data_IF_360215528158
#
_entry.id   IF_360215528158
#
_cell.length_a   1.000
_cell.length_b   1.000
_cell.length_c   1.000
_cell.angle_alpha   90.00
_cell.angle_beta   90.00
_cell.angle_gamma   90.00
#
_symmetry.space_group_name_H-M   'P 1'
#
loop_
_entity.id
_entity.type
_entity.pdbx_description
1 polymer ?
#
# COMPACT_ATOMS: atom_id res chain seq x y z
N UNK A 1 1.21 41.31 21.34
CA UNK A 1 0.92 40.67 20.16
C UNK A 1 2.83 40.86 19.35
N UNK A 2 3.29 39.54 19.21
CA UNK A 2 4.23 39.58 18.18
C UNK A 2 4.01 38.39 17.49
N UNK A 3 3.64 39.39 16.22
CA UNK A 3 3.63 37.95 14.86
C UNK A 3 4.78 37.00 14.42
N UNK A 4 5.08 36.25 15.18
CA UNK A 4 6.10 35.18 14.71
C UNK A 4 5.70 34.83 12.88
N UNK A 5 6.23 35.18 12.61
CA UNK A 5 5.96 34.93 11.17
C UNK A 5 7.26 33.59 11.12
N UNK A 6 6.45 32.92 11.27
CA UNK A 6 7.36 31.19 11.28
C UNK A 6 7.69 31.14 9.83
N UNK A 7 9.24 30.51 9.79
CA UNK A 7 9.75 30.62 8.78
C UNK A 7 9.49 29.53 7.57
N UNK A 8 9.13 28.94 6.60
CA UNK A 8 8.66 28.40 5.65
C UNK A 8 9.63 27.26 6.18
N UNK A 9 10.74 27.24 6.57
CA UNK A 9 11.72 26.35 6.95
C UNK A 9 11.29 25.66 8.43
N UNK A 10 10.67 26.27 9.18
CA UNK A 10 10.10 25.65 10.21
C UNK A 10 8.59 25.38 10.24
N UNK A 11 8.01 25.63 9.38
CA UNK A 11 6.91 24.92 8.47
C UNK A 11 6.98 23.64 7.77
N UNK A 12 8.42 23.20 7.30
CA UNK A 12 8.85 22.29 7.08
C UNK A 12 9.57 21.58 7.62
N UNK A 13 10.02 21.66 9.03
CA UNK A 13 10.75 21.09 9.98
C UNK A 13 9.74 20.00 10.96
N UNK A 14 8.75 20.96 11.10
CA UNK A 14 7.44 20.18 11.70
C UNK A 14 6.60 19.59 10.71
N UNK A 15 6.36 19.65 9.56
CA UNK A 15 5.68 19.47 8.65
C UNK A 15 5.01 17.36 8.83
N UNK A 16 3.71 17.10 8.86
CA UNK A 16 3.51 15.99 9.11
C UNK A 16 3.65 15.35 7.68
N UNK A 17 3.97 16.10 6.23
CA UNK A 17 4.17 15.25 5.23
C UNK A 17 5.82 14.35 4.83
N UNK A 18 6.67 14.70 5.59
CA UNK A 18 7.75 14.25 5.15
C UNK A 18 7.65 12.75 6.41
N UNK A 19 7.16 12.47 7.20
CA UNK A 19 6.39 11.70 8.03
C UNK A 19 5.34 10.70 7.13
N UNK A 20 4.96 10.99 6.43
CA UNK A 20 3.73 10.56 5.18
C UNK A 20 4.43 9.93 4.41
N UNK A 21 5.18 10.35 3.79
CA UNK A 21 6.32 9.96 2.46
C UNK A 21 6.57 8.59 3.25
N UNK A 22 7.95 9.12 4.49
CA UNK A 22 8.45 7.47 5.07
C UNK A 22 7.38 6.18 5.44
N UNK A 23 6.26 7.00 6.05
CA UNK A 23 5.30 5.64 6.01
C UNK A 23 4.92 4.87 4.92
N UNK A 24 4.60 5.64 3.83
CA UNK A 24 4.07 5.05 2.23
C UNK A 24 5.48 4.10 1.72
N UNK A 25 6.90 4.82 1.69
CA UNK A 25 7.73 3.63 1.52
C UNK A 25 7.98 2.26 2.38
N UNK A 26 7.63 2.61 3.92
CA UNK A 26 7.63 1.21 4.84
C UNK A 26 6.15 0.51 4.17
N UNK A 27 5.58 0.92 4.05
CA UNK A 27 4.44 0.38 3.35
C UNK A 27 4.82 -0.30 1.88
N UNK A 28 5.38 0.16 0.91
CA UNK A 28 5.59 -0.69 -0.20
C UNK A 28 6.69 -1.57 0.45
N UNK A 29 7.93 -0.94 0.79
CA UNK A 29 8.79 -2.23 1.08
C UNK A 29 8.13 -3.33 1.88
N UNK A 30 7.16 -3.20 2.98
CA UNK A 30 6.82 -4.42 3.31
C UNK A 30 5.62 -5.24 2.14
N UNK A 31 5.24 -4.52 0.91
CA UNK A 31 4.56 -5.37 -0.24
C UNK A 31 5.53 -5.99 -0.92
N UNK A 32 7.38 -5.19 -1.05
CA UNK A 32 8.63 -5.55 -1.63
C UNK A 32 8.63 -7.30 -1.13
N UNK A 33 8.43 -7.40 0.66
CA UNK A 33 8.86 -8.46 1.06
C UNK A 33 8.05 -9.49 0.79
N UNK A 34 6.30 -9.00 0.74
CA UNK A 34 5.47 -9.95 1.13
C UNK A 34 6.24 -10.43 -1.12
N UNK A 35 6.84 -10.10 -1.89
CA UNK A 35 6.57 -10.29 -3.37
C UNK A 35 7.75 -11.23 -3.25
N UNK A 36 8.92 -11.34 -2.50
CA UNK A 36 9.92 -12.60 -1.86
C UNK A 36 9.28 -13.40 -0.98
N UNK A 37 8.32 -13.17 0.00
CA UNK A 37 7.47 -14.61 0.27
C UNK A 37 6.33 -15.40 -0.43
N UNK A 38 6.01 -14.35 -1.72
CA UNK A 38 5.18 -15.33 -2.33
C UNK A 38 6.04 -15.53 -3.12
N UNK A 39 7.07 -15.72 -3.61
CA UNK A 39 8.61 -16.73 -4.37
C UNK A 39 8.45 -17.83 -3.31
N UNK A 40 9.21 -17.63 -2.50
CA UNK A 40 9.29 -18.76 -1.48
C UNK A 40 7.89 -19.73 -0.78
N UNK A 41 6.81 -18.92 -0.80
CA UNK A 41 5.27 -19.57 -0.86
C UNK A 41 5.01 -20.69 -2.23
N UNK A 42 5.50 -20.20 -3.44
CA UNK A 42 4.72 -20.86 -4.55
C UNK A 42 6.38 -21.89 -4.97
N UNK A 43 7.32 -21.64 -4.37
CA UNK A 43 8.61 -22.96 -3.93
C UNK A 43 8.31 -23.60 -3.01
N UNK A 44 7.85 -23.29 -2.25
CA UNK A 44 7.61 -24.58 -1.20
C UNK A 44 8.80 -24.24 -0.07
N UNK A 45 9.40 -23.19 0.04
CA UNK A 45 10.23 -22.86 0.87
C UNK A 45 9.91 -22.50 1.94
N UNK A 46 9.58 -23.26 2.90
CA UNK A 46 8.89 -22.36 4.58
C UNK A 46 9.71 -21.59 4.85
N UNK A 47 11.32 -22.29 5.06
CA UNK A 47 12.05 -21.08 5.82
C UNK A 47 12.21 -19.66 5.66
N UNK A 48 12.02 -19.72 4.14
CA UNK A 48 12.24 -18.68 3.74
C UNK A 48 11.09 -17.63 3.72
N UNK A 49 9.55 -18.25 3.42
CA UNK A 49 8.36 -17.36 3.87
C UNK A 49 8.70 -17.07 5.01
N UNK A 50 9.09 -17.78 6.21
CA UNK A 50 8.83 -17.33 7.70
C UNK A 50 9.72 -16.27 7.56
N UNK A 51 10.91 -16.43 7.22
CA UNK A 51 11.66 -15.13 7.60
C UNK A 51 11.28 -14.20 6.65
N UNK A 52 10.49 -13.78 5.62
CA UNK A 52 10.20 -13.01 5.42
C UNK A 52 8.67 -12.11 5.59
N UNK A 53 8.20 -13.43 6.79
CA UNK A 53 6.53 -12.90 7.35
C UNK A 53 7.40 -11.89 8.27
N UNK A 54 8.42 -12.70 8.87
CA UNK A 54 9.14 -11.67 10.25
C UNK A 54 9.61 -10.29 9.78
N UNK A 55 10.19 -9.80 8.74
CA UNK A 55 10.57 -8.80 8.24
C UNK A 55 9.77 -7.82 7.72
N UNK A 56 8.34 -8.58 7.02
CA UNK A 56 6.92 -7.88 7.17
C UNK A 56 6.34 -7.07 8.44
N UNK A 57 6.29 -7.81 9.23
CA UNK A 57 6.04 -7.58 10.58
C UNK A 57 6.88 -6.21 11.34
N UNK A 58 8.13 -6.28 11.03
CA UNK A 58 8.78 -5.80 11.47
C UNK A 58 8.75 -4.19 10.68
N UNK A 59 8.40 -4.25 9.76
CA UNK A 59 7.89 -3.03 8.56
C UNK A 59 6.88 -2.44 8.90
N UNK A 60 5.40 -3.03 8.81
CA UNK A 60 4.75 -3.02 9.42
C UNK A 60 4.50 -2.19 10.95
N UNK A 61 5.08 -3.10 12.09
CA UNK A 61 5.37 -2.13 13.21
C UNK A 61 6.06 -0.84 12.99
N UNK A 62 6.98 -0.82 12.39
CA UNK A 62 7.68 0.69 12.38
C UNK A 62 7.21 1.29 11.42
N UNK A 63 6.25 0.84 10.39
CA UNK A 63 4.82 1.93 9.87
C UNK A 63 4.15 2.16 11.07
N UNK A 64 3.22 1.76 11.86
CA UNK A 64 2.76 2.30 12.92
C UNK A 64 2.93 3.20 13.33
N UNK A 65 4.43 3.20 13.86
CA UNK A 65 4.89 3.97 15.05
C UNK A 65 5.33 5.38 14.14
N UNK A 66 5.35 5.19 13.07
CA UNK A 66 5.48 6.57 12.15
C UNK A 66 3.72 6.97 12.38
N UNK A 67 2.76 6.19 11.71
CA UNK A 67 1.12 6.96 11.96
C UNK A 67 1.38 7.16 13.06
N UNK A 68 1.27 6.65 14.37
CA UNK A 68 1.16 7.33 15.76
C UNK A 68 1.77 8.67 16.07
N UNK A 69 2.87 8.76 15.03
CA UNK A 69 3.65 10.34 15.37
C UNK A 69 3.23 11.25 14.48
N UNK A 70 2.64 10.89 13.43
CA UNK A 70 1.67 11.58 12.19
C UNK A 70 0.60 11.75 13.20
N UNK A 71 -0.27 11.26 13.57
CA UNK A 71 -1.56 11.44 14.64
C UNK A 71 -1.28 12.71 15.64
N UNK A 72 -0.19 12.23 16.54
CA UNK A 72 0.54 12.86 17.77
C UNK A 72 0.93 14.48 16.94
N UNK A 73 1.59 14.44 15.96
CA UNK A 73 1.35 15.97 15.32
C UNK A 73 0.32 17.00 14.68
N UNK A 74 -0.99 16.12 14.80
CA UNK A 74 -2.01 16.85 14.06
C UNK A 74 -2.87 17.72 15.13
N UNK A 75 -2.68 18.08 16.57
CA UNK A 75 -3.41 18.68 17.43
C UNK A 75 -4.37 19.97 16.98
N UNK A 76 -5.06 20.14 18.02
CA UNK A 76 -6.38 20.95 17.15
C UNK A 76 -5.49 22.30 16.77
N UNK A 77 -4.77 22.69 17.46
CA UNK A 77 -3.75 24.31 17.54
C UNK A 77 -2.89 24.30 15.89
N UNK A 78 -2.84 23.60 15.34
CA UNK A 78 -2.14 23.48 14.53
C UNK A 78 -2.16 24.03 13.10
N UNK A 79 -2.38 25.15 12.80
CA UNK A 79 -2.94 25.02 11.27
C UNK A 79 -1.67 24.26 10.17
N UNK A 80 -2.69 23.52 9.71
CA UNK A 80 -2.16 22.58 7.99
C UNK A 80 -2.25 23.21 6.93
N UNK A 81 -1.90 22.97 5.98
CA UNK A 81 -2.00 23.44 4.50
C UNK A 81 -3.02 22.56 4.09
N UNK A 82 -3.84 21.59 4.60
CA UNK A 82 -4.26 20.91 4.05
C UNK A 82 -5.84 20.73 5.41
N UNK A 83 -6.89 20.56 5.30
CA UNK A 83 -8.08 19.60 6.09
C UNK A 83 -7.45 18.43 6.38
N UNK A 84 -7.33 18.80 8.45
CA UNK A 84 -7.03 18.01 8.91
C UNK A 84 -7.98 16.07 8.76
N UNK A 85 -9.20 16.34 8.85
CA UNK A 85 -10.13 15.33 8.67
C UNK A 85 -9.20 14.44 6.92
N UNK A 86 -9.51 15.09 6.03
CA UNK A 86 -8.82 14.89 4.61
C UNK A 86 -7.45 13.69 4.65
N UNK A 87 -6.32 14.91 5.54
CA UNK A 87 -5.04 13.92 5.64
C UNK A 87 -5.02 12.51 6.51
N UNK A 88 -5.97 12.94 7.72
CA UNK A 88 -6.43 11.23 8.12
C UNK A 88 -7.25 10.05 7.16
N UNK A 89 -7.95 10.82 6.67
CA UNK A 89 -8.94 9.88 5.63
C UNK A 89 -7.45 9.10 4.68
N UNK A 90 -6.30 9.77 4.26
CA UNK A 90 -5.75 9.59 3.20
C UNK A 90 -4.48 8.78 3.99
N UNK A 91 -4.34 9.14 5.57
CA UNK A 91 -3.42 8.31 6.48
C UNK A 91 -3.93 6.61 6.65
N UNK A 92 -5.20 6.85 6.84
CA UNK A 92 -6.40 5.19 7.37
C UNK A 92 -5.98 4.84 5.84
N UNK A 93 -6.07 4.90 4.52
CA UNK A 93 -5.62 4.40 3.49
C UNK A 93 -4.45 3.60 3.36
N UNK A 94 -3.28 5.06 3.17
CA UNK A 94 -2.06 4.37 3.40
C UNK A 94 -1.64 3.20 4.46
N UNK A 95 -1.98 3.25 5.32
CA UNK A 95 -1.66 2.04 6.50
C UNK A 95 -2.13 0.89 5.74
N UNK A 96 -3.53 0.59 5.25
CA UNK A 96 -4.11 -0.47 5.18
C UNK A 96 -3.06 -1.25 4.13
N UNK A 97 -2.05 -0.57 3.40
CA UNK A 97 -1.36 -1.34 2.16
C UNK A 97 -0.11 -2.29 3.02
N UNK A 98 0.33 -1.87 4.18
CA UNK A 98 1.06 -2.64 5.13
C UNK A 98 0.19 -3.69 5.55
N UNK A 99 -1.02 -3.60 6.12
CA UNK A 99 -1.99 -3.86 6.84
C UNK A 99 -2.12 -5.50 5.98
N UNK A 100 -2.24 -5.36 4.60
CA UNK A 100 -2.51 -6.00 3.80
C UNK A 100 -1.50 -6.88 3.50
N UNK A 101 -0.21 -6.42 3.34
CA UNK A 101 1.20 -6.60 3.33
C UNK A 101 0.95 -7.86 4.11
N UNK A 102 1.10 -7.73 5.32
CA UNK A 102 0.98 -8.54 6.61
C UNK A 102 0.10 -9.87 6.88
N UNK A 103 -0.83 -9.43 6.47
CA UNK A 103 -2.31 -10.32 6.39
C UNK A 103 -2.14 -11.08 5.30
N UNK A 104 -1.46 -10.61 4.16
CA UNK A 104 -1.12 -11.87 3.07
C UNK A 104 -0.21 -12.98 3.17
N UNK A 105 1.11 -12.30 4.07
CA UNK A 105 2.15 -13.14 4.87
C UNK A 105 2.35 -13.76 5.48
N UNK A 106 0.81 -14.26 6.88
CA UNK A 106 0.38 -14.50 7.70
C UNK A 106 -0.32 -15.68 7.00
N UNK A 107 -1.67 -15.48 5.99
CA UNK A 107 -2.55 -15.99 5.17
C UNK A 107 -1.65 -17.49 4.54
N UNK A 108 -0.51 -17.32 4.15
CA UNK A 108 0.04 -17.75 2.80
C UNK A 108 0.68 -19.06 4.47
N UNK A 109 1.05 -18.93 5.48
CA UNK A 109 1.39 -19.71 6.77
C UNK A 109 0.75 -20.62 7.17
N UNK A 110 -0.67 -20.80 6.77
CA UNK A 110 -1.82 -21.48 7.28
C UNK A 110 -1.95 -22.61 6.47
N UNK A 111 -1.72 -22.65 5.30
CA UNK A 111 -1.91 -23.67 4.17
C UNK A 111 -0.30 -24.28 3.52
N UNK A 112 0.19 -24.83 3.35
CA UNK A 112 1.47 -24.78 2.18
C UNK A 112 0.79 -25.07 1.01
N UNK A 113 1.81 -24.43 -0.01
CA UNK A 113 1.30 -23.94 -1.77
C UNK A 113 1.65 -25.68 -2.04
N UNK A 114 2.53 -26.80 -2.12
CA UNK A 114 3.06 -27.63 -2.65
C UNK A 114 2.28 -28.81 -3.30
N UNK A 115 1.04 -28.76 -3.01
CA UNK A 115 0.19 -29.82 -4.10
C UNK A 115 -0.73 -28.93 -5.04
N UNK A 116 -0.19 -27.38 -4.92
CA UNK A 116 -1.48 -26.23 -5.67
C UNK A 116 -0.51 -26.97 -7.43
N UNK A 117 -1.36 -26.95 -8.38
CA UNK A 117 -1.26 -26.87 -9.83
C UNK A 117 -0.36 -25.69 -10.30
N UNK A 118 0.36 -25.74 -11.20
CA UNK A 118 1.22 -24.71 -11.31
C UNK A 118 1.19 -23.35 -11.87
N UNK A 119 0.00 -23.43 -12.97
CA UNK A 119 -1.06 -21.88 -13.62
C UNK A 119 -1.76 -21.66 -12.47
N UNK A 120 -1.93 -22.11 -11.20
CA UNK A 120 -2.23 -20.92 -9.81
C UNK A 120 -1.06 -20.39 -9.39
N UNK A 121 0.21 -21.01 -9.40
CA UNK A 121 1.71 -20.54 -8.57
C UNK A 121 1.82 -19.20 -9.46
N UNK A 122 1.78 -19.46 -10.69
CA UNK A 122 2.25 -18.44 -11.95
C UNK A 122 1.13 -17.12 -11.85
N UNK A 123 -0.29 -17.47 -11.81
CA UNK A 123 -1.48 -16.60 -11.29
C UNK A 123 -1.23 -15.75 -10.10
N UNK A 124 -0.70 -16.18 -9.30
CA UNK A 124 -0.39 -15.86 -7.87
C UNK A 124 1.13 -14.35 -8.09
N UNK A 125 2.02 -15.29 -8.72
CA UNK A 125 3.21 -14.34 -9.23
C UNK A 125 2.79 -13.20 -9.94
N UNK A 126 1.82 -13.47 -10.41
CA UNK A 126 1.43 -12.14 -11.62
C UNK A 126 0.66 -11.21 -11.03
N UNK A 127 -0.19 -11.48 -10.52
CA UNK A 127 -1.08 -10.78 -9.48
C UNK A 127 -0.09 -10.55 -8.35
N UNK A 128 0.62 -10.96 -8.20
CA UNK A 128 1.86 -10.26 -6.81
C UNK A 128 2.83 -8.83 -7.08
N UNK A 129 2.86 -9.00 -8.70
CA UNK A 129 4.19 -8.42 -9.30
C UNK A 129 3.39 -7.63 -9.85
N UNK A 130 1.86 -7.03 -10.04
CA UNK A 130 1.12 -6.16 -10.92
C UNK A 130 0.68 -5.33 -9.42
N UNK A 131 0.68 -5.98 -8.40
CA UNK A 131 -0.12 -5.53 -7.23
C UNK A 131 1.28 -4.43 -6.18
N UNK A 132 2.06 -5.35 -6.41
CA UNK A 132 3.57 -4.10 -6.17
C UNK A 132 4.06 -3.28 -6.78
N UNK A 133 3.62 -3.42 -8.36
CA UNK A 133 3.69 -2.26 -9.63
C UNK A 133 2.97 -0.71 -9.22
N UNK A 134 1.76 -1.40 -8.62
CA UNK A 134 0.55 -0.56 -8.38
C UNK A 134 1.12 0.27 -7.09
N UNK A 135 1.58 -0.16 -6.08
CA UNK A 135 2.02 0.38 -4.62
C UNK A 135 3.56 1.39 -5.08
N UNK A 136 4.08 0.60 -5.97
CA UNK A 136 5.73 1.14 -6.20
C UNK A 136 4.94 2.97 -6.87
N UNK A 137 3.82 3.21 -7.70
CA UNK A 137 2.91 3.92 -8.46
C UNK A 137 2.67 4.82 -7.50
N UNK A 138 1.91 4.08 -6.32
CA UNK A 138 1.71 4.88 -5.47
C UNK A 138 2.54 6.04 -4.52
N UNK A 139 3.82 5.20 -4.48
CA UNK A 139 5.23 5.52 -3.42
C UNK A 139 5.39 6.74 -4.41
N UNK A 140 5.36 6.69 -5.82
CA UNK A 140 6.03 8.06 -6.20
C UNK A 140 4.97 9.16 -6.53
N UNK A 141 3.74 8.44 -6.36
CA UNK A 141 2.65 9.68 -6.28
C UNK A 141 3.20 10.74 -4.72
N UNK A 142 3.33 10.01 -3.63
CA UNK A 142 3.38 10.11 -2.61
C UNK A 142 4.43 10.89 -2.70
N UNK A 143 5.88 10.91 -2.83
CA UNK A 143 6.93 11.30 -2.98
C UNK A 143 7.29 12.79 -3.89
N UNK A 144 5.95 13.43 -4.28
CA UNK A 144 5.63 14.43 -4.84
C UNK A 144 5.07 15.40 -3.69
N UNK A 145 4.35 14.76 -3.22
CA UNK A 145 3.85 15.71 -1.58
C UNK A 145 5.35 16.71 -0.86
N UNK A 146 6.50 16.17 -1.29
CA UNK A 146 7.48 17.85 -0.51
C UNK A 146 7.55 18.81 -1.56
N UNK A 147 7.30 18.30 -2.75
CA UNK A 147 7.43 19.50 -4.01
C UNK A 147 5.98 20.50 -4.05
N UNK A 148 5.23 19.61 -3.80
CA UNK A 148 4.16 20.11 -3.75
C UNK A 148 4.03 21.45 -2.36
N UNK A 149 4.86 20.93 -1.24
CA UNK A 149 4.56 22.09 -0.36
C UNK A 149 5.55 23.22 -0.80
N UNK A 150 6.88 22.25 -1.05
CA UNK A 150 7.83 23.58 -1.26
C UNK A 150 7.81 24.64 -2.51
N UNK A 151 6.63 24.32 -3.45
CA UNK A 151 6.08 25.45 -4.12
C UNK A 151 5.06 25.84 -3.80
N UNK A 152 4.68 25.16 -2.19
CA UNK A 152 3.11 26.20 -1.95
C UNK A 152 1.87 25.73 -2.79
N UNK A 153 2.01 24.39 -3.26
CA UNK A 153 1.11 23.90 -4.48
C UNK A 153 0.35 24.71 -5.34
N UNK A 154 2.07 25.52 -6.51
CA UNK A 154 1.54 25.91 -7.78
C UNK A 154 0.70 24.85 -8.54
N UNK A 155 -0.12 26.11 -9.48
CA UNK A 155 -0.88 24.83 -10.87
C UNK A 155 -0.49 24.21 -11.31
N UNK A 156 0.92 24.58 -11.53
CA UNK A 156 1.80 23.54 -12.50
C UNK A 156 2.03 22.13 -11.79
N UNK A 157 2.68 22.12 -10.96
CA UNK A 157 3.14 21.46 -9.42
C UNK A 157 2.07 20.02 -8.70
N UNK A 158 0.60 20.93 -9.27
CA UNK A 158 -0.74 19.71 -8.82
C UNK A 158 -0.89 19.52 -10.46
N UNK A 159 -1.01 19.85 -11.08
CA UNK A 159 -1.37 19.53 -12.42
C UNK A 159 -0.31 17.88 -12.80
N UNK A 160 0.66 17.98 -12.48
CA UNK A 160 2.03 17.28 -12.88
C UNK A 160 1.70 15.67 -12.20
N UNK A 161 1.37 16.32 -10.58
CA UNK A 161 0.96 15.28 -9.77
C UNK A 161 0.13 14.79 -9.77
N UNK A 162 -1.28 15.43 -10.09
CA UNK A 162 -2.47 14.02 -10.34
C UNK A 162 -2.42 13.86 -11.80
N UNK A 163 -1.18 13.54 -12.89
CA UNK A 163 -1.31 12.93 -13.99
C UNK A 163 -1.00 11.46 -13.38
N UNK A 164 -0.03 11.29 -12.27
CA UNK A 164 0.47 9.75 -11.85
C UNK A 164 -0.84 8.76 -11.43
N UNK A 165 -1.88 9.89 -11.10
CA UNK A 165 -3.12 8.92 -10.37
C UNK A 165 -4.17 7.91 -11.36
N UNK A 166 -4.14 8.55 -12.55
CA UNK A 166 -5.20 7.80 -13.62
C UNK A 166 -3.84 6.08 -14.03
N UNK A 167 -2.61 6.53 -13.44
CA UNK A 167 -1.69 5.46 -14.06
C UNK A 167 -1.69 4.19 -12.46
N UNK A 168 -2.17 4.81 -11.49
CA UNK A 168 -2.64 3.90 -10.27
C UNK A 168 -3.85 3.30 -10.59
N UNK A 169 -4.74 3.90 -10.77
CA UNK A 169 -5.82 3.73 -11.26
C UNK A 169 -6.06 2.46 -12.40
N UNK A 170 -5.18 2.47 -13.29
CA UNK A 170 -5.49 1.61 -14.44
C UNK A 170 -4.34 0.33 -13.76
N UNK A 171 -3.56 0.32 -13.29
CA UNK A 171 -2.80 -0.50 -12.62
C UNK A 171 -3.55 -1.49 -11.78
N UNK A 172 -4.61 -1.10 -10.47
CA UNK A 172 -5.62 -1.33 -10.02
C UNK A 172 -6.51 -2.15 -10.83
N UNK A 173 -6.87 -1.74 -11.93
CA UNK A 173 -7.75 -2.45 -12.74
C UNK A 173 -7.11 -3.71 -13.62
N UNK A 174 -5.80 -3.11 -13.90
CA UNK A 174 -5.07 -4.48 -14.29
C UNK A 174 -4.89 -5.79 -12.81
N UNK A 175 -4.91 -5.59 -11.90
CA UNK A 175 -5.09 -6.50 -10.74
C UNK A 175 -6.49 -6.93 -10.69
N UNK A 176 -7.68 -6.36 -10.60
CA UNK A 176 -8.89 -6.89 -10.88
C UNK A 176 -8.79 -8.02 -11.68
N UNK A 177 -8.39 -8.06 -12.83
CA UNK A 177 -8.86 -8.43 -13.87
C UNK A 177 -7.99 -9.84 -13.74
N UNK A 178 -6.59 -9.46 -13.33
CA UNK A 178 -6.44 -10.97 -12.74
C UNK A 178 -6.44 -11.74 -11.29
N UNK A 179 -7.25 -11.20 -10.65
CA UNK A 179 -7.97 -11.21 -9.50
C UNK A 179 -9.24 -12.25 -10.36
N UNK A 180 -9.81 -11.92 -10.79
CA UNK A 180 -11.00 -12.86 -11.61
C UNK A 180 -10.88 -13.77 -12.25
N UNK A 181 -9.57 -13.49 -13.19
CA UNK A 181 -8.87 -14.43 -13.60
C UNK A 181 -8.21 -16.05 -12.89
N UNK A 182 -7.28 -15.15 -12.28
CA UNK A 182 -6.89 -16.81 -10.98
C UNK A 182 -8.08 -17.01 -10.06
N UNK A 183 -9.23 -16.57 -9.90
CA UNK A 183 -10.38 -17.47 -9.21
C UNK A 183 -10.85 -18.24 -9.72
N UNK A 184 -10.69 -17.67 -11.22
CA UNK A 184 -11.80 -19.36 -12.33
C UNK A 184 -10.87 -20.12 -12.22
N UNK A 185 -9.50 -20.29 -12.76
CA UNK A 185 -8.69 -21.50 -12.58
C UNK A 185 -8.62 -22.13 -11.08
N UNK A 186 -8.88 -20.92 -10.04
CA UNK A 186 -9.05 -21.91 -8.53
C UNK A 186 -10.46 -22.81 -8.65
N UNK A 187 -11.15 -22.41 -9.21
CA UNK A 187 -12.25 -22.71 -8.78
C UNK A 187 -12.79 -23.84 -10.35
N UNK A 188 -11.86 -24.20 -10.96
CA UNK A 188 -11.46 -24.76 -12.54
C UNK A 188 -10.98 -26.60 -11.92
N UNK A 189 -9.80 -26.16 -10.92
CA UNK A 189 -9.14 -26.57 -9.67
C UNK A 189 -9.83 -27.59 -8.45
N UNK A 190 -11.08 -27.28 -8.71
CA UNK A 190 -11.92 -27.27 -7.34
C UNK A 190 -11.71 -28.63 -6.59
N UNK A 191 -12.10 -29.84 -7.60
CA UNK A 191 -11.61 -31.08 -7.04
C UNK A 191 -10.31 -31.58 -6.65
N UNK A 192 -9.60 -31.00 -7.11
CA UNK A 192 -7.98 -31.26 -6.78
C UNK A 192 -7.68 -30.58 -5.45
N UNK A 193 -8.30 -29.46 -5.54
CA UNK A 193 -7.76 -28.71 -4.26
C UNK A 193 -8.71 -28.68 -2.66
N UNK A 194 -9.98 -29.17 -3.15
CA UNK A 194 -11.23 -29.32 -2.05
C UNK A 194 -11.14 -27.81 -1.83
N UNK A 195 -12.88 -28.02 -1.52
CA UNK A 195 -13.62 -26.42 -1.00
C UNK A 195 -12.83 -25.94 0.06
N UNK A 196 -12.50 -26.46 1.17
CA UNK A 196 -11.56 -25.91 2.17
C UNK A 196 -10.24 -25.30 1.93
N UNK A 197 -9.59 -26.04 0.63
CA UNK A 197 -8.02 -24.81 -0.11
C UNK A 197 -8.84 -24.33 -0.71
N UNK A 198 -9.82 -23.59 -1.36
CA UNK A 198 -10.64 -22.77 -2.22
C UNK A 198 -10.88 -21.71 -1.66
N UNK A 199 -11.53 -22.07 -0.47
CA UNK A 199 -11.69 -20.79 0.30
C UNK A 199 -10.11 -20.27 0.83
N UNK A 200 -9.39 -20.93 1.28
CA UNK A 200 -8.09 -20.43 1.48
C UNK A 200 -7.25 -19.56 0.50
N UNK A 201 -7.08 -19.96 -0.66
CA UNK A 201 -6.75 -18.99 -2.15
C UNK A 201 -7.43 -18.32 -2.44
N UNK A 202 -8.60 -18.56 -1.94
CA UNK A 202 -9.57 -16.63 -2.55
C UNK A 202 -9.15 -15.86 -1.35
N UNK A 203 -8.94 -16.50 -0.41
CA UNK A 203 -9.16 -15.43 0.81
C UNK A 203 -7.43 -14.67 0.74
N UNK A 204 -6.28 -15.39 -0.05
CA UNK A 204 -4.98 -14.68 -0.30
C UNK A 204 -4.96 -14.14 -1.64
N UNK A 205 -6.31 -14.35 -3.21
CA UNK A 205 -6.22 -13.00 -3.36
C UNK A 205 -6.79 -12.04 -3.40
N UNK A 206 -7.81 -12.15 -2.70
CA UNK A 206 -8.07 -10.80 -2.09
C UNK A 206 -6.89 -10.04 -1.11
N UNK A 207 -6.74 -10.58 -0.44
CA UNK A 207 -5.92 -10.09 0.59
C UNK A 207 -4.41 -9.26 -0.58
N UNK A 208 -4.29 -9.81 -1.32
CA UNK A 208 -2.89 -9.60 -2.21
C UNK A 208 -3.61 -8.22 -3.46
N UNK A 209 -4.85 -8.64 -3.81
CA UNK A 209 -5.70 -7.64 -4.77
C UNK A 209 -6.27 -6.27 -3.82
N UNK A 210 -6.16 -6.59 -2.42
CA UNK A 210 -6.38 -5.37 -1.72
C UNK A 210 -5.03 -4.08 -1.15
N UNK A 211 -3.95 -5.13 -1.77
CA UNK A 211 -2.89 -3.98 -1.86
C UNK A 211 -3.15 -2.80 -2.48
N UNK A 212 -3.23 -3.25 -4.43
CA UNK A 212 -3.48 -2.51 -5.18
C UNK A 212 -4.92 -1.51 -4.91
N UNK A 213 -5.66 -1.92 -4.75
CA UNK A 213 -7.29 -1.65 -4.15
C UNK A 213 -7.07 -0.24 -2.83
N UNK A 214 -6.17 -0.58 -2.17
CA UNK A 214 -5.69 0.47 -0.81
C UNK A 214 -4.80 1.66 -1.98
N UNK A 215 -3.79 1.43 -2.07
CA UNK A 215 -2.69 1.90 -2.92
C UNK A 215 -3.88 3.18 -3.95
N UNK A 216 -4.84 2.74 -4.95
CA UNK A 216 -5.66 3.10 -5.50
C UNK A 216 -6.63 4.31 -4.52
N UNK A 217 -6.90 3.96 -3.27
CA UNK A 217 -7.85 4.39 -2.83
C UNK A 217 -7.13 5.26 -1.73
N UNK A 218 -6.00 5.50 -1.74
CA UNK A 218 -5.42 6.11 -1.00
C UNK A 218 -4.36 7.47 -1.79
N UNK A 219 -4.39 7.41 -3.00
CA UNK A 219 -4.02 7.60 -3.91
C UNK A 219 -5.37 9.04 -4.45
N UNK A 220 -6.57 8.65 -4.49
CA UNK A 220 -7.70 9.02 -4.59
C UNK A 220 -7.90 10.48 -3.29
N UNK A 221 -7.67 9.79 -2.32
CA UNK A 221 -7.76 10.33 -1.13
C UNK A 221 -6.94 11.62 -0.74
N UNK A 222 -5.63 11.56 -1.55
CA UNK A 222 -4.46 12.48 -1.83
C UNK A 222 -5.14 13.55 -3.10
N UNK A 223 -5.52 13.26 -4.20
CA UNK A 223 -6.41 13.77 -4.79
C UNK A 223 -7.31 14.58 -4.16
N UNK A 224 -8.43 14.44 -3.52
CA UNK A 224 -9.17 15.13 -2.41
C UNK A 224 -8.57 15.75 -1.72
N UNK A 225 -7.87 15.62 -0.88
CA UNK A 225 -7.23 16.28 0.13
C UNK A 225 -6.18 17.76 -0.44
N UNK A 226 -5.52 17.76 -1.68
CA UNK A 226 -4.44 18.78 -2.67
C UNK A 226 -5.73 19.12 -3.35
N UNK A 227 -7.07 19.29 -3.15
CA UNK A 227 -7.96 19.72 -4.19
C UNK A 227 -9.06 20.44 -3.81
N UNK A 228 -9.18 20.45 -2.05
CA UNK A 228 -9.80 20.75 -1.43
C UNK A 228 -9.25 21.41 -0.31
N UNK A 229 -8.01 22.00 -0.26
CA UNK A 229 -7.15 22.45 0.46
C UNK A 229 -7.34 23.74 0.68
#
# INVERSE_FOLDING_TARGET
MKDYIRSVLDVVAESPFVPLEMHARKGVLAVEKLAEAMEAYCAGNQALLDERTDEIDRLEHEADKIKQKIRASIPASVRLPVNKKDLLSFLKQQDSIADFAQASAYWMTLRPCKDLPDEIKEGFLELMATSLKTARMYDQLVGELYKLLATSFSKEEIKETMQIIPEVEKLEHDVDVLETALLRKIFEHEAAIGGAGVCHLMGLVERIGGIADKSASAADRLRSMILRR
#
